data_IF_080689281043
#
_entry.id   IF_080689281043
#
_cell.length_a   1.000
_cell.length_b   1.000
_cell.length_c   1.000
_cell.angle_alpha   90.00
_cell.angle_beta   90.00
_cell.angle_gamma   90.00
#
_symmetry.space_group_name_H-M   'P 1'
#
loop_
_entity.id
_entity.type
_entity.pdbx_description
1 polymer ?
#
# COMPACT_ATOMS: atom_id res chain seq x y z
N UNK A 1 -31.84 -89.91 -33.78
CA UNK A 1 -30.88 -89.54 -32.47
C UNK A 1 -29.38 -89.35 -32.18
N UNK A 2 -29.30 -87.80 -32.63
CA UNK A 2 -27.96 -87.87 -31.99
C UNK A 2 -26.52 -88.77 -32.58
N UNK A 3 -25.92 -88.06 -33.45
CA UNK A 3 -23.93 -88.74 -33.52
C UNK A 3 -23.65 -87.52 -34.13
N UNK A 4 -22.54 -87.49 -33.64
CA UNK A 4 -21.49 -86.30 -34.05
C UNK A 4 -20.58 -86.49 -34.92
N UNK A 5 -20.10 -85.81 -35.68
CA UNK A 5 -18.71 -85.45 -36.22
C UNK A 5 -18.57 -84.40 -37.46
N UNK A 6 -17.41 -83.91 -36.84
CA UNK A 6 -16.80 -83.03 -38.26
C UNK A 6 -17.17 -81.62 -38.44
N UNK A 7 -16.28 -80.46 -38.57
CA UNK A 7 -14.99 -80.24 -38.75
C UNK A 7 -14.98 -78.89 -38.88
N UNK A 8 -13.88 -77.67 -38.80
CA UNK A 8 -13.70 -76.67 -39.55
C UNK A 8 -12.57 -75.80 -38.88
N UNK A 9 -11.00 -76.09 -39.44
CA UNK A 9 -9.91 -75.65 -39.32
C UNK A 9 -10.38 -73.99 -40.08
N UNK A 10 -9.85 -73.04 -39.39
CA UNK A 10 -9.33 -71.97 -39.44
C UNK A 10 -8.10 -71.71 -38.80
N UNK A 11 -6.86 -70.16 -39.61
CA UNK A 11 -5.74 -69.95 -39.47
C UNK A 11 -5.89 -68.55 -38.07
N UNK A 12 -4.72 -69.07 -37.68
CA UNK A 12 -4.04 -67.82 -37.08
C UNK A 12 -3.96 -66.41 -37.77
N UNK A 13 -4.79 -65.34 -37.64
CA UNK A 13 -4.21 -64.41 -38.07
C UNK A 13 -3.12 -63.54 -36.44
N UNK A 14 -1.98 -62.99 -37.34
CA UNK A 14 -1.27 -62.19 -36.68
C UNK A 14 -2.11 -60.99 -36.11
N UNK A 15 -2.06 -60.74 -34.91
CA UNK A 15 -2.35 -59.61 -34.18
C UNK A 15 -0.93 -58.44 -34.35
N UNK A 16 -1.02 -57.57 -35.15
CA UNK A 16 -0.12 -56.35 -35.71
C UNK A 16 -0.09 -55.49 -33.72
N UNK A 17 1.66 -55.13 -33.26
CA UNK A 17 1.33 -54.64 -31.93
C UNK A 17 1.51 -53.21 -32.74
N UNK A 18 0.39 -52.60 -31.96
CA UNK A 18 0.49 -50.77 -32.30
C UNK A 18 1.71 -50.42 -31.01
N UNK A 19 2.69 -50.16 -31.90
CA UNK A 19 3.76 -49.51 -30.88
C UNK A 19 3.32 -48.29 -30.32
N UNK A 20 3.34 -48.14 -28.87
CA UNK A 20 2.98 -46.86 -28.71
C UNK A 20 3.40 -45.67 -29.06
N UNK A 21 3.23 -44.64 -29.71
CA UNK A 21 4.15 -43.11 -29.71
C UNK A 21 4.57 -42.89 -28.74
N UNK A 22 5.97 -42.35 -28.17
CA UNK A 22 6.19 -42.05 -27.03
C UNK A 22 5.29 -40.62 -26.45
N UNK A 23 4.54 -40.91 -25.03
CA UNK A 23 4.10 -39.45 -24.56
C UNK A 23 5.18 -38.67 -24.36
N UNK A 24 4.89 -37.48 -25.11
CA UNK A 24 5.50 -36.43 -24.92
C UNK A 24 5.73 -35.79 -23.71
N UNK A 25 6.58 -35.90 -23.06
CA UNK A 25 6.56 -35.14 -21.21
C UNK A 25 6.45 -33.59 -21.87
N UNK A 26 4.96 -33.12 -21.38
CA UNK A 26 5.59 -31.90 -21.31
C UNK A 26 5.97 -31.48 -20.06
N UNK A 27 6.89 -30.91 -20.22
CA UNK A 27 8.37 -29.82 -19.49
C UNK A 27 7.55 -28.92 -19.07
N UNK A 28 6.50 -28.82 -18.01
CA UNK A 28 5.84 -27.28 -17.57
C UNK A 28 7.03 -26.37 -17.56
N UNK A 29 6.85 -25.60 -18.31
CA UNK A 29 7.24 -24.15 -18.78
C UNK A 29 7.10 -23.56 -16.94
N UNK A 30 8.45 -23.65 -16.42
CA UNK A 30 8.57 -22.70 -15.23
C UNK A 30 8.52 -21.13 -15.65
N UNK A 31 6.73 -20.66 -15.35
CA UNK A 31 6.72 -19.37 -15.65
C UNK A 31 7.45 -18.79 -14.24
N UNK A 32 8.28 -18.06 -15.17
CA UNK A 32 9.07 -16.82 -14.00
C UNK A 32 8.47 -16.23 -13.33
N UNK A 33 8.04 -15.73 -12.67
CA UNK A 33 7.29 -14.68 -12.16
C UNK A 33 7.78 -13.53 -12.16
N UNK A 34 8.05 -12.44 -12.06
CA UNK A 34 8.20 -11.07 -12.88
C UNK A 34 8.54 -10.72 -11.56
N UNK A 35 9.28 -10.18 -11.08
CA UNK A 35 9.01 -8.77 -9.92
C UNK A 35 9.27 -7.76 -9.73
N UNK A 36 8.01 -6.92 -9.69
CA UNK A 36 7.50 -5.43 -9.72
C UNK A 36 8.02 -4.87 -8.82
N UNK A 37 8.74 -4.80 -7.94
CA UNK A 37 9.52 -4.36 -6.53
C UNK A 37 11.04 -4.36 -7.30
N UNK A 38 11.25 -4.05 -8.10
CA UNK A 38 12.63 -3.85 -8.81
C UNK A 38 12.72 -2.63 -9.43
N UNK A 39 13.97 -1.31 -9.99
CA UNK A 39 13.81 -0.41 -10.59
C UNK A 39 13.37 -0.63 -12.31
N UNK A 40 12.32 0.38 -12.49
CA UNK A 40 12.22 0.41 -13.86
C UNK A 40 12.21 1.69 -14.83
N UNK A 41 12.24 2.01 -15.69
CA UNK A 41 12.39 3.27 -16.52
C UNK A 41 11.49 4.08 -16.28
N UNK A 42 10.06 4.27 -15.22
CA UNK A 42 9.54 4.90 -14.69
C UNK A 42 9.60 5.42 -13.04
N UNK A 43 10.58 4.91 -12.32
CA UNK A 43 11.10 5.41 -11.44
C UNK A 43 12.01 6.56 -11.72
N UNK A 44 11.42 7.33 -10.67
CA UNK A 44 12.28 8.90 -10.55
C UNK A 44 13.63 8.73 -9.88
N UNK A 45 14.45 9.47 -10.12
CA UNK A 45 15.83 9.68 -9.22
C UNK A 45 16.13 9.22 -7.89
N UNK A 46 14.72 9.75 -7.36
CA UNK A 46 14.78 9.78 -6.03
C UNK A 46 14.44 8.57 -5.03
N UNK A 47 13.28 7.92 -6.29
CA UNK A 47 12.84 6.49 -5.60
C UNK A 47 14.19 5.50 -5.82
N UNK A 48 14.87 5.55 -7.16
CA UNK A 48 15.94 4.72 -6.96
C UNK A 48 16.92 4.87 -6.22
N UNK A 49 17.40 6.20 -6.22
CA UNK A 49 18.76 6.69 -4.50
C UNK A 49 18.06 6.11 -3.21
N UNK A 50 16.93 6.64 -3.08
CA UNK A 50 16.29 5.17 -1.85
C UNK A 50 16.77 4.03 -2.13
N UNK A 51 16.29 3.18 -3.11
CA UNK A 51 16.62 2.07 -3.25
C UNK A 51 17.46 1.50 -2.99
N UNK A 52 18.52 2.49 -3.87
CA UNK A 52 20.11 1.92 -3.96
C UNK A 52 20.68 2.15 -2.62
N UNK A 53 20.54 2.80 -1.65
CA UNK A 53 20.66 2.97 -0.30
C UNK A 53 20.36 1.93 0.56
N UNK A 54 18.98 1.66 0.26
CA UNK A 54 18.73 0.33 1.28
C UNK A 54 19.03 -0.57 0.66
N UNK A 55 19.29 -1.13 -0.27
CA UNK A 55 20.17 -2.70 -0.92
C UNK A 55 21.48 -2.10 -0.05
N UNK A 56 22.21 -1.41 -0.13
CA UNK A 56 23.65 -1.32 0.82
C UNK A 56 23.18 -1.91 2.27
N UNK A 57 22.11 -1.19 2.44
CA UNK A 57 21.67 -1.84 4.13
C UNK A 57 21.01 -2.88 4.27
N UNK A 58 21.13 -3.87 3.27
CA UNK A 58 20.24 -5.26 3.22
C UNK A 58 21.93 -6.07 2.86
N UNK A 59 23.42 -5.74 2.91
CA UNK A 59 24.14 -6.15 2.91
C UNK A 59 24.67 -6.67 4.47
N UNK A 60 24.73 -6.11 5.32
CA UNK A 60 24.50 -6.71 6.40
C UNK A 60 23.61 -7.93 6.95
N UNK A 61 22.71 -7.86 5.94
CA UNK A 61 21.11 -8.40 6.88
C UNK A 61 20.55 -8.74 7.38
N UNK A 62 20.52 -7.36 8.20
CA UNK A 62 19.49 -6.47 9.00
C UNK A 62 18.36 -5.97 8.25
N UNK A 63 18.59 -5.76 6.99
CA UNK A 63 17.42 -5.27 6.17
C UNK A 63 17.24 -6.49 5.30
N UNK A 64 16.01 -6.79 4.45
CA UNK A 64 15.73 -7.49 3.79
C UNK A 64 14.72 -6.80 2.67
N UNK A 65 14.94 -7.03 1.16
CA UNK A 65 14.17 -6.85 0.31
C UNK A 65 12.88 -8.06 0.43
N UNK A 66 12.25 -6.72 -0.13
CA UNK A 66 10.50 -7.83 -0.80
C UNK A 66 10.41 -8.02 -1.82
N UNK A 67 9.96 -9.04 -2.76
CA UNK A 67 9.37 -9.15 -4.15
C UNK A 67 8.22 -8.49 -3.77
N UNK A 68 7.46 -8.38 -5.23
CA UNK A 68 6.09 -8.02 -5.21
C UNK A 68 5.76 -8.41 -6.77
N UNK A 69 4.83 -9.51 -6.72
CA UNK A 69 4.10 -10.19 -8.19
C UNK A 69 2.70 -9.79 -8.29
N UNK A 70 2.37 -9.65 -9.76
CA UNK A 70 0.96 -9.33 -10.00
C UNK A 70 -0.11 -10.17 -9.67
N UNK A 71 0.48 -11.85 -9.56
CA UNK A 71 -0.18 -12.41 -8.81
C UNK A 71 0.21 -13.45 -7.77
N UNK A 72 -0.50 -13.55 -6.66
CA UNK A 72 0.01 -13.94 -5.00
C UNK A 72 0.43 -15.88 -5.92
N UNK A 73 1.42 -15.93 -6.23
CA UNK A 73 1.83 -17.22 -6.30
C UNK A 73 2.69 -18.11 -5.38
N UNK A 74 2.79 -17.63 -4.41
CA UNK A 74 3.59 -17.92 -3.07
C UNK A 74 3.22 -19.05 -2.61
N UNK A 75 3.88 -20.33 -2.33
CA UNK A 75 3.65 -21.46 -1.49
C UNK A 75 2.43 -21.44 -0.41
N UNK A 76 2.94 -19.52 0.46
CA UNK A 76 1.82 -19.46 1.23
C UNK A 76 0.34 -18.94 1.18
N UNK A 77 0.09 -18.55 -0.06
CA UNK A 77 -1.43 -18.20 -0.93
C UNK A 77 -1.54 -19.59 -1.20
N UNK A 78 -1.02 -20.54 -1.87
CA UNK A 78 -1.68 -21.98 -1.91
C UNK A 78 -1.75 -22.49 -0.72
N UNK A 79 -1.19 -22.40 0.76
CA UNK A 79 -1.74 -22.73 2.18
C UNK A 79 -2.53 -21.62 2.12
N UNK A 80 -2.73 -20.37 1.97
CA UNK A 80 -3.99 -19.52 2.55
C UNK A 80 -4.89 -20.38 1.79
N UNK A 81 -5.63 -20.09 0.30
CA UNK A 81 -6.37 -21.39 -0.26
C UNK A 81 -7.07 -22.37 0.56
N UNK A 82 -5.96 -23.47 0.56
CA UNK A 82 -6.08 -24.91 1.23
C UNK A 82 -6.43 -24.52 2.32
N UNK A 83 -5.57 -23.70 3.67
CA UNK A 83 -6.28 -23.95 5.37
C UNK A 83 -7.79 -22.73 5.24
N UNK A 84 -7.76 -21.88 4.48
CA UNK A 84 -8.71 -20.55 4.80
C UNK A 84 -9.27 -20.02 3.75
N UNK A 85 -9.75 -21.15 2.42
CA UNK A 85 -10.57 -20.01 1.91
C UNK A 85 -11.31 -21.34 1.06
N UNK A 86 -12.93 -21.03 0.79
CA UNK A 86 -13.89 -22.08 0.81
C UNK A 86 -13.79 -21.83 -0.60
N UNK A 87 -13.16 -23.06 -1.57
CA UNK A 87 -13.02 -22.80 -3.35
C UNK A 87 -14.35 -22.61 -3.78
N UNK A 88 -16.05 -22.43 -3.18
CA UNK A 88 -16.91 -22.11 -3.52
C UNK A 88 -16.81 -20.83 -4.15
N UNK A 89 -15.91 -19.95 -2.72
CA UNK A 89 -15.99 -18.40 -3.07
C UNK A 89 -15.15 -17.46 -3.84
N UNK A 90 -14.11 -18.75 -4.58
CA UNK A 90 -13.34 -18.08 -5.53
C UNK A 90 -13.77 -18.15 -6.92
N UNK A 91 -14.69 -17.18 -7.29
CA UNK A 91 -15.01 -16.84 -8.63
C UNK A 91 -14.32 -16.03 -9.64
N UNK A 92 -13.51 -15.90 -10.62
CA UNK A 92 -12.85 -15.52 -11.58
C UNK A 92 -11.15 -15.07 -10.95
N UNK A 93 -10.42 -15.97 -10.50
CA UNK A 93 -9.21 -15.85 -9.88
C UNK A 93 -8.21 -15.80 -11.20
N UNK A 94 -8.51 -16.61 -12.46
CA UNK A 94 -7.87 -16.75 -13.71
C UNK A 94 -7.23 -15.58 -14.02
N UNK A 95 -8.04 -14.18 -14.04
CA UNK A 95 -7.70 -12.94 -14.26
C UNK A 95 -7.21 -11.80 -13.19
N UNK A 96 -7.37 -12.80 -11.31
CA UNK A 96 -7.04 -12.00 -10.30
C UNK A 96 -5.50 -11.17 -10.50
N UNK A 97 -5.18 -10.02 -10.09
CA UNK A 97 -3.97 -9.58 -9.71
C UNK A 97 -3.90 -8.37 -8.39
N UNK A 98 -2.90 -8.62 -7.91
CA UNK A 98 -3.19 -8.04 -6.15
C UNK A 98 -3.32 -6.64 -7.20
N UNK A 99 -4.36 -6.02 -6.34
CA UNK A 99 -4.69 -4.20 -6.65
C UNK A 99 -3.46 -3.59 -6.39
N UNK A 100 -2.78 -2.78 -5.97
CA UNK A 100 -1.06 -2.32 -5.90
C UNK A 100 -0.28 -2.71 -6.79
N UNK A 101 -0.34 -3.64 -8.09
CA UNK A 101 0.09 -4.10 -9.20
C UNK A 101 -0.81 -4.32 -10.61
N UNK A 102 -2.01 -4.03 -10.36
CA UNK A 102 -2.83 -3.79 -11.43
C UNK A 102 -2.98 -2.58 -12.60
N UNK A 103 -1.44 -1.73 -11.99
CA UNK A 103 -1.28 -0.48 -13.19
C UNK A 103 -0.49 -0.80 -13.82
N UNK A 104 -0.21 -0.27 -14.94
CA UNK A 104 1.35 -0.35 -15.91
C UNK A 104 1.71 0.35 -15.21
N UNK A 105 3.67 0.31 -15.74
CA UNK A 105 4.44 1.00 -14.98
C UNK A 105 4.59 2.45 -15.12
N UNK A 106 4.60 2.91 -14.08
CA UNK A 106 4.55 4.89 -14.03
C UNK A 106 2.92 5.13 -13.47
N UNK A 107 1.92 4.54 -13.73
CA UNK A 107 0.37 5.31 -14.07
C UNK A 107 0.29 4.89 -12.64
N UNK A 108 0.44 3.80 -11.82
CA UNK A 108 0.04 3.66 -11.11
C UNK A 108 0.69 3.87 -9.96
N UNK A 109 1.00 2.43 -8.71
CA UNK A 109 1.98 2.41 -7.45
C UNK A 109 2.80 1.74 -8.08
N UNK A 110 3.78 3.03 -7.71
CA UNK A 110 5.73 1.90 -8.01
C UNK A 110 6.06 2.23 -6.95
N UNK A 111 6.19 0.89 -6.38
CA UNK A 111 7.35 0.69 -5.26
C UNK A 111 7.95 -0.61 -4.56
N UNK A 112 8.78 -0.25 -3.33
CA UNK A 112 9.37 -1.41 -3.14
C UNK A 112 9.26 -1.54 -1.51
N UNK A 113 9.27 -2.71 -0.82
CA UNK A 113 9.23 -2.83 0.66
C UNK A 113 10.80 -3.66 0.95
N UNK A 114 11.21 -2.83 2.57
CA UNK A 114 12.01 -3.64 2.93
C UNK A 114 11.90 -4.04 4.59
N UNK A 115 12.24 -4.90 4.51
CA UNK A 115 11.94 -5.83 6.23
C UNK A 115 13.27 -5.63 6.86
N UNK A 116 12.87 -5.38 8.24
CA UNK A 116 14.03 -5.34 9.40
C UNK A 116 12.97 -6.46 10.61
N UNK A 117 13.91 -7.87 10.71
CA UNK A 117 13.14 -8.70 11.45
C UNK A 117 13.67 -8.51 12.81
N UNK A 118 14.57 -8.05 13.45
CA UNK A 118 14.45 -7.24 14.83
C UNK A 118 13.89 -6.16 14.79
N UNK A 119 13.66 -5.05 14.50
CA UNK A 119 12.74 -3.97 14.74
C UNK A 119 10.68 -4.69 14.55
N UNK A 120 10.83 -5.57 13.66
CA UNK A 120 9.41 -5.95 13.26
C UNK A 120 9.11 -4.64 12.44
N UNK A 121 9.92 -4.20 11.99
CA UNK A 121 9.54 -3.16 11.07
C UNK A 121 9.86 -2.85 9.27
N UNK A 122 8.71 -2.16 8.61
CA UNK A 122 8.48 -2.64 6.75
C UNK A 122 8.61 -1.12 6.77
N UNK A 123 9.54 -0.78 5.96
CA UNK A 123 9.32 0.38 5.07
C UNK A 123 9.26 0.42 3.66
N UNK A 124 8.15 0.68 2.96
CA UNK A 124 7.62 1.03 1.82
C UNK A 124 8.38 2.14 1.14
N UNK A 125 9.12 2.37 0.00
CA UNK A 125 9.30 3.27 -1.14
C UNK A 125 8.37 3.64 -1.74
N UNK A 126 7.50 4.64 -2.09
CA UNK A 126 6.36 4.64 -2.53
C UNK A 126 6.21 6.49 -3.95
N UNK A 127 6.22 5.46 -4.90
CA UNK A 127 6.23 7.10 -5.68
C UNK A 127 4.82 6.72 -6.48
N UNK A 128 4.24 8.09 -6.39
CA UNK A 128 2.40 7.96 -6.89
C UNK A 128 2.89 8.53 -8.27
N UNK A 129 1.74 7.09 -8.85
CA UNK A 129 1.50 8.00 -10.53
C UNK A 129 0.09 8.55 -10.68
N UNK A 130 0.16 9.09 -12.22
CA UNK A 130 -1.00 9.82 -12.77
C UNK A 130 -2.44 9.08 -12.08
N UNK A 131 -2.68 8.23 -12.29
CA UNK A 131 -3.65 7.56 -12.04
C UNK A 131 -4.46 7.03 -10.80
N UNK A 132 -3.47 7.53 -9.97
CA UNK A 132 -3.75 7.74 -8.37
C UNK A 132 -4.45 9.35 -7.75
N UNK A 133 -4.97 9.76 -9.08
CA UNK A 133 -5.37 11.19 -8.73
C UNK A 133 -6.46 11.40 -7.65
N UNK A 134 -6.70 12.06 -6.88
CA UNK A 134 -8.16 12.40 -6.25
C UNK A 134 -8.39 13.91 -6.51
N UNK A 135 -8.27 14.56 -5.39
CA UNK A 135 -7.79 16.09 -5.99
C UNK A 135 -6.94 16.52 -7.24
N UNK A 136 -7.22 17.20 -7.72
CA UNK A 136 -6.62 17.77 -9.12
C UNK A 136 -4.53 18.48 -8.27
N UNK A 137 -3.89 17.58 -8.68
CA UNK A 137 -2.77 18.04 -8.51
C UNK A 137 -1.92 16.62 -7.66
N UNK A 138 -3.22 15.79 -6.46
CA UNK A 138 -2.77 15.27 -5.22
C UNK A 138 -3.65 14.00 -5.25
N UNK A 139 -2.68 12.60 -4.74
CA UNK A 139 -3.23 11.32 -4.85
C UNK A 139 -4.39 11.53 -3.91
N UNK A 140 -5.08 10.40 -4.25
CA UNK A 140 -5.99 9.87 -3.77
C UNK A 140 -6.14 9.54 -2.55
N UNK A 141 -7.15 10.10 -1.08
CA UNK A 141 -6.66 9.30 -0.03
C UNK A 141 -7.29 8.03 0.22
N UNK A 142 -8.04 7.50 -0.86
CA UNK A 142 -8.33 5.62 -0.45
C UNK A 142 -7.17 5.11 -1.39
N UNK A 143 -5.86 5.62 -2.46
CA UNK A 143 -4.63 4.93 -2.78
C UNK A 143 -3.78 5.46 -1.24
N UNK A 144 -3.46 6.44 -0.81
CA UNK A 144 -2.87 6.20 0.19
C UNK A 144 -3.37 5.34 1.33
N UNK A 145 -4.45 5.36 1.67
CA UNK A 145 -4.83 4.00 2.32
C UNK A 145 -4.58 2.24 2.03
N UNK A 146 -4.45 2.29 0.66
CA UNK A 146 -4.25 1.40 0.31
C UNK A 146 -2.54 0.89 0.49
N UNK A 147 -1.71 2.06 0.18
CA UNK A 147 -0.59 1.67 0.60
C UNK A 147 -0.29 1.60 1.52
N UNK A 148 -1.16 2.34 2.60
CA UNK A 148 -0.74 1.94 4.20
C UNK A 148 -1.43 0.56 4.78
N UNK A 149 -2.20 -0.08 4.36
CA UNK A 149 -3.13 -1.32 4.92
C UNK A 149 -2.26 -2.10 4.37
N UNK A 150 -1.19 -1.97 2.86
CA UNK A 150 -0.43 -3.01 2.12
C UNK A 150 0.69 -3.34 3.15
N UNK A 151 1.33 -2.04 3.72
CA UNK A 151 2.31 -1.53 4.24
C UNK A 151 2.26 -2.25 5.80
N UNK A 152 1.18 -2.10 6.42
CA UNK A 152 1.38 -2.32 7.96
C UNK A 152 0.70 -4.35 7.87
N UNK A 153 0.04 -4.46 6.74
CA UNK A 153 -0.34 -5.89 6.40
C UNK A 153 0.84 -6.84 6.24
N UNK A 154 1.19 -6.38 5.18
CA UNK A 154 2.48 -6.85 5.27
C UNK A 154 3.73 -6.79 6.51
N UNK A 155 4.03 -5.57 7.15
CA UNK A 155 4.58 -5.89 8.57
C UNK A 155 4.16 -6.92 9.36
N UNK A 156 2.54 -7.19 9.96
CA UNK A 156 2.23 -7.94 10.27
C UNK A 156 2.00 -9.73 9.82
N UNK A 157 1.63 -9.71 8.79
CA UNK A 157 1.95 -11.05 8.13
C UNK A 157 3.31 -11.54 8.34
N UNK A 158 4.56 -10.60 8.08
CA UNK A 158 6.19 -10.67 8.56
C UNK A 158 6.32 -11.14 9.77
N UNK A 159 5.55 -10.69 11.13
CA UNK A 159 6.02 -10.63 12.18
C UNK A 159 4.93 -11.83 13.35
N UNK A 160 3.90 -12.21 12.31
CA UNK A 160 2.99 -12.63 12.82
C UNK A 160 2.26 -13.91 12.28
N UNK A 161 2.53 -14.33 10.91
CA UNK A 161 2.22 -15.18 10.04
C UNK A 161 0.70 -14.14 9.22
N UNK A 162 -0.27 -15.44 8.85
CA UNK A 162 -0.76 -15.26 7.59
C UNK A 162 -2.50 -14.09 8.74
N UNK A 163 -2.68 -13.00 8.31
CA UNK A 163 -3.36 -12.28 9.38
C UNK A 163 -4.43 -10.83 7.94
N UNK A 164 -5.82 -10.99 8.38
CA UNK A 164 -6.43 -9.73 7.82
C UNK A 164 -6.84 -9.22 8.56
N UNK A 165 -6.96 -7.57 8.08
CA UNK A 165 -6.95 -6.81 8.83
C UNK A 165 -8.58 -6.32 9.42
N UNK A 166 -8.39 -5.96 10.67
CA UNK A 166 -10.33 -5.70 11.28
C UNK A 166 -10.08 -4.44 11.66
N UNK A 167 -8.75 -3.33 11.39
CA UNK A 167 -9.08 -1.72 11.71
C UNK A 167 -8.18 -1.04 11.17
N UNK A 168 -8.61 -0.47 10.58
CA UNK A 168 -7.33 0.82 9.53
C UNK A 168 -7.93 2.47 9.80
N UNK A 169 -7.30 2.84 11.17
CA UNK A 169 -7.51 4.28 11.27
C UNK A 169 -6.02 4.93 10.54
N UNK A 170 -7.00 6.07 10.14
CA UNK A 170 -5.74 7.14 9.25
C UNK A 170 -5.96 8.66 9.46
N UNK A 171 -5.24 9.18 9.91
CA UNK A 171 -5.24 11.10 10.06
C UNK A 171 -4.22 11.49 8.95
N UNK A 172 -4.98 12.02 7.60
CA UNK A 172 -4.77 12.90 6.84
C UNK A 172 -4.20 14.37 7.35
N UNK A 173 -2.76 14.25 7.38
CA UNK A 173 -2.35 15.58 7.96
C UNK A 173 -1.68 16.88 6.86
N UNK A 174 -1.24 16.23 5.79
CA UNK A 174 -1.00 17.20 4.42
C UNK A 174 -1.28 16.61 3.14
N UNK A 175 -1.75 16.68 2.34
CA UNK A 175 -1.79 16.11 0.74
C UNK A 175 -0.27 15.69 0.25
N UNK A 176 0.03 14.91 -0.73
CA UNK A 176 0.53 13.87 -1.21
C UNK A 176 0.47 14.68 -2.71
N UNK A 177 1.89 15.62 -3.19
CA UNK A 177 1.76 15.67 -4.64
C UNK A 177 1.53 14.43 -5.51
N UNK A 178 1.48 14.05 -7.04
CA UNK A 178 1.44 13.85 -7.63
C UNK A 178 3.00 13.38 -8.27
N UNK A 179 3.36 12.55 -8.52
CA UNK A 179 4.55 12.23 -8.69
C UNK A 179 5.62 12.21 -8.01
N UNK A 180 5.53 12.51 -6.93
CA UNK A 180 6.33 12.41 -5.49
C UNK A 180 6.79 11.21 -5.33
N UNK A 181 7.66 10.57 -4.32
CA UNK A 181 8.18 10.13 -3.97
C UNK A 181 7.94 10.28 -2.51
N UNK A 182 7.62 9.14 -1.51
CA UNK A 182 7.12 9.04 -0.44
C UNK A 182 7.57 7.86 0.75
N UNK A 183 7.84 8.30 1.75
CA UNK A 183 8.43 6.80 2.60
C UNK A 183 7.07 6.47 3.70
N UNK A 184 6.48 5.12 3.32
CA UNK A 184 5.63 4.33 4.45
C UNK A 184 6.71 3.87 5.62
N UNK A 185 6.27 4.24 6.86
CA UNK A 185 7.16 3.86 7.80
C UNK A 185 6.35 2.51 8.73
N UNK A 186 6.22 1.84 8.74
CA UNK A 186 5.41 0.69 9.85
C UNK A 186 5.86 -0.24 10.93
N UNK A 187 5.37 -0.18 11.67
CA UNK A 187 6.29 -1.27 13.14
C UNK A 187 5.03 -2.08 13.50
N UNK A 188 5.76 -3.17 14.12
CA UNK A 188 4.51 -3.71 15.33
C UNK A 188 4.78 -3.35 16.54
N UNK A 189 3.58 -3.06 17.04
CA UNK A 189 3.86 -2.15 18.30
C UNK A 189 3.67 -3.34 19.33
N UNK A 190 2.86 -4.16 19.01
CA UNK A 190 2.17 -5.21 20.04
C UNK A 190 2.06 -6.61 19.65
N UNK A 191 1.78 -7.08 20.19
CA UNK A 191 0.85 -8.25 19.88
C UNK A 191 0.34 -9.10 21.19
N UNK A 192 -1.13 -9.61 21.26
CA UNK A 192 -1.93 -9.91 22.40
C UNK A 192 -3.11 -11.04 21.39
N UNK A 193 -2.34 -12.18 21.94
CA UNK A 193 -2.89 -13.37 21.35
C UNK A 193 -3.09 -13.54 19.50
N UNK A 194 -4.34 -13.39 18.76
CA UNK A 194 -4.43 -12.97 17.83
C UNK A 194 -4.47 -11.53 17.10
N UNK A 195 -4.24 -10.56 18.05
CA UNK A 195 -4.34 -9.21 17.73
C UNK A 195 -2.84 -8.56 17.00
N UNK A 196 -2.07 -8.31 16.32
CA UNK A 196 -1.49 -8.05 16.11
C UNK A 196 -1.52 -6.23 15.77
N UNK A 197 -1.47 -5.08 16.65
CA UNK A 197 -1.15 -3.84 16.21
C UNK A 197 -0.39 -3.01 15.64
N UNK A 198 0.01 -2.34 14.69
CA UNK A 198 0.84 -2.05 13.72
C UNK A 198 0.47 -0.55 13.73
N UNK A 199 1.78 0.47 13.66
CA UNK A 199 1.10 1.79 13.71
C UNK A 199 2.38 1.92 12.24
N UNK A 200 1.92 3.23 11.81
CA UNK A 200 2.64 3.70 10.51
C UNK A 200 2.36 5.14 10.14
N UNK A 201 3.47 5.75 9.62
CA UNK A 201 3.86 7.03 9.04
C UNK A 201 3.89 7.20 7.35
N UNK A 202 3.54 8.19 6.75
CA UNK A 202 3.77 8.84 5.71
C UNK A 202 4.52 10.01 5.60
N UNK A 203 5.81 9.99 5.07
CA UNK A 203 6.40 11.24 5.24
C UNK A 203 7.34 11.53 4.21
N UNK A 204 7.54 12.32 3.27
CA UNK A 204 8.62 13.04 2.55
C UNK A 204 10.09 12.00 2.85
N UNK A 205 10.79 12.26 1.32
CA UNK A 205 12.32 11.23 1.54
C UNK A 205 12.89 11.90 2.09
N UNK A 206 12.81 13.68 2.70
CA UNK A 206 13.84 14.40 3.82
C UNK A 206 13.23 14.20 5.12
N UNK A 207 12.30 13.51 5.37
CA UNK A 207 11.39 12.96 6.38
C UNK A 207 10.91 14.52 7.11
N UNK A 208 10.98 15.90 6.84
CA UNK A 208 10.23 16.80 7.25
C UNK A 208 9.07 17.16 6.99
N UNK A 209 8.32 16.49 6.19
CA UNK A 209 7.00 16.79 5.82
C UNK A 209 6.14 15.38 6.21
N UNK A 210 5.39 15.03 7.91
CA UNK A 210 4.35 14.09 7.66
C UNK A 210 3.23 14.49 6.80
N UNK A 211 2.66 13.27 6.08
CA UNK A 211 1.15 13.40 4.93
C UNK A 211 0.58 12.51 6.11
N UNK A 212 0.68 11.38 6.38
CA UNK A 212 -0.67 11.09 7.02
C UNK A 212 0.16 10.09 8.21
N UNK A 213 -0.32 9.62 9.24
CA UNK A 213 -0.24 8.53 10.32
C UNK A 213 -1.44 7.70 10.51
N UNK A 214 -1.27 6.20 10.65
CA UNK A 214 -1.94 5.47 11.10
C UNK A 214 -1.78 4.35 11.82
N UNK A 215 -2.79 3.82 12.23
CA UNK A 215 -2.75 2.41 13.51
C UNK A 215 -3.38 1.59 12.75
N UNK A 216 -3.26 0.48 12.43
CA UNK A 216 -3.78 -0.54 12.20
C UNK A 216 -3.88 -1.41 13.10
N UNK A 217 -5.19 -2.79 13.31
CA UNK A 217 -5.38 -4.02 14.04
C UNK A 217 -5.35 -4.99 12.53
N UNK A 218 -4.25 -6.28 13.07
CA UNK A 218 -4.93 -7.39 12.40
C UNK A 218 -4.69 -8.79 13.00
N UNK A 219 -5.91 -9.43 13.06
CA UNK A 219 -6.16 -10.41 13.50
C UNK A 219 -6.10 -11.95 12.52
N UNK A 220 -4.81 -12.54 13.09
CA UNK A 220 -3.87 -13.68 13.01
C UNK A 220 -5.06 -15.25 12.60
N UNK A 221 -4.88 -15.42 11.35
CA UNK A 221 -5.91 -16.03 10.95
C UNK A 221 -6.08 -17.63 12.04
N UNK A 222 -7.06 -18.74 12.03
CA UNK A 222 -6.97 -19.35 12.95
C UNK A 222 -7.02 -20.50 11.90
N UNK A 223 -6.12 -21.41 11.60
CA UNK A 223 -6.65 -22.45 11.04
C UNK A 223 -7.76 -23.56 10.78
N UNK A 224 -8.33 -23.41 12.11
CA UNK A 224 -9.27 -24.40 13.01
C UNK A 224 -10.67 -23.67 12.74
N UNK A 225 -10.62 -22.54 12.37
CA UNK A 225 -11.56 -21.77 12.23
C UNK A 225 -11.71 -20.92 11.19
N UNK A 226 -11.54 -21.93 10.46
CA UNK A 226 -11.13 -21.31 8.53
C UNK A 226 -12.71 -21.29 7.78
N UNK A 227 -13.38 -20.76 6.96
CA UNK A 227 -14.45 -20.85 6.77
C UNK A 227 -15.54 -21.84 6.01
N UNK A 228 -14.52 -23.04 6.18
CA UNK A 228 -15.38 -24.18 5.88
C UNK A 228 -16.52 -25.11 6.68
N UNK A 229 -16.94 -24.36 7.54
CA UNK A 229 -18.00 -24.50 8.50
C UNK A 229 -19.03 -24.23 8.83
N UNK A 230 -19.40 -22.47 7.96
CA UNK A 230 -20.53 -21.68 8.14
C UNK A 230 -21.55 -21.84 6.80
N UNK A 231 -21.53 -22.61 6.40
CA UNK A 231 -22.73 -22.55 5.38
C UNK A 231 -24.11 -22.22 6.11
N UNK A 232 -24.80 -22.16 7.11
CA UNK A 232 -25.80 -21.61 8.23
C UNK A 232 -25.74 -20.67 8.82
N UNK A 233 -24.76 -19.93 9.29
CA UNK A 233 -24.64 -18.72 10.17
C UNK A 233 -24.29 -18.02 9.86
N UNK A 234 -24.79 -16.58 9.21
CA UNK A 234 -24.51 -15.67 8.54
C UNK A 234 -23.75 -14.84 8.84
N UNK A 235 -22.65 -14.12 8.23
CA UNK A 235 -20.94 -13.18 7.94
C UNK A 235 -20.50 -12.32 8.79
N UNK A 236 -21.40 -11.98 9.93
CA UNK A 236 -21.44 -11.08 11.03
C UNK A 236 -20.54 -11.68 11.97
N UNK A 237 -20.30 -12.09 12.31
CA UNK A 237 -18.95 -12.55 13.64
C UNK A 237 -17.66 -12.19 13.38
N UNK A 238 -17.06 -12.09 12.47
CA UNK A 238 -15.62 -11.71 12.12
C UNK A 238 -15.35 -10.28 12.52
N UNK A 239 -15.90 -9.22 12.67
CA UNK A 239 -15.51 -8.06 13.46
C UNK A 239 -15.82 -7.71 14.70
N UNK A 240 -16.56 -8.75 15.46
CA UNK A 240 -17.12 -7.86 16.71
C UNK A 240 -16.37 -8.24 17.92
N UNK A 241 -14.75 -9.14 17.63
CA UNK A 241 -14.62 -8.99 19.38
C UNK A 241 -13.30 -8.39 19.02
N UNK A 242 -12.92 -6.96 18.72
CA UNK A 242 -11.77 -6.18 18.08
C UNK A 242 -11.47 -5.35 19.05
N UNK A 243 -12.93 -4.30 19.16
CA UNK A 243 -11.96 -2.86 19.40
C UNK A 243 -12.10 -3.11 21.13
N UNK A 244 -11.18 -2.25 21.91
CA UNK A 244 -11.22 -1.83 22.88
C UNK A 244 -12.67 -0.64 22.73
N UNK A 245 -13.24 -0.06 23.69
CA UNK A 245 -13.95 1.38 23.60
C UNK A 245 -13.31 2.45 23.10
N UNK A 246 -13.85 3.41 22.18
CA UNK A 246 -12.73 4.98 22.03
C UNK A 246 -12.70 5.34 23.10
N UNK A 247 -11.51 5.37 23.92
CA UNK A 247 -11.26 6.27 24.74
C UNK A 247 -12.11 7.92 24.81
N UNK A 248 -12.60 7.88 25.35
CA UNK A 248 -14.18 9.00 25.62
C UNK A 248 -13.20 10.41 25.57
N UNK A 249 -12.69 10.73 24.54
CA UNK A 249 -12.07 12.48 23.91
C UNK A 249 -13.25 13.08 25.12
N UNK A 250 -12.37 13.03 26.90
CA UNK A 250 -12.75 14.26 27.70
C UNK A 250 -13.20 15.63 27.04
N UNK A 251 -13.99 16.47 26.77
CA UNK A 251 -14.11 17.66 26.10
C UNK A 251 -12.80 18.48 27.08
N UNK A 252 -11.82 18.89 26.15
CA UNK A 252 -10.71 20.08 26.73
C UNK A 252 -12.07 20.87 27.10
N UNK A 253 -12.20 21.36 28.85
CA UNK A 253 -13.21 22.56 29.15
C UNK A 253 -12.80 23.80 27.89
N UNK A 254 -14.08 24.50 27.51
CA UNK A 254 -13.73 25.43 26.80
C UNK A 254 -13.03 26.68 27.08
N UNK A 255 -12.14 27.12 26.34
CA UNK A 255 -11.34 28.14 26.97
C UNK A 255 -12.04 29.47 27.59
N UNK A 256 -11.57 29.77 28.83
CA UNK A 256 -12.87 30.90 29.37
C UNK A 256 -12.72 32.36 28.48
N UNK A 257 -13.86 32.78 28.60
CA UNK A 257 -14.24 33.55 27.23
C UNK A 257 -13.06 34.96 27.85
N UNK A 258 -12.17 35.38 26.30
CA UNK A 258 -11.44 36.17 26.97
C UNK A 258 -11.92 37.12 27.47
N UNK A 259 -11.72 37.88 28.67
CA UNK A 259 -12.00 39.36 28.67
C UNK A 259 -11.98 40.82 27.97
N UNK A 260 -12.38 40.82 27.04
CA UNK A 260 -11.97 42.29 26.10
C UNK A 260 -11.70 43.15 26.80
N UNK A 261 -10.79 43.66 26.96
CA UNK A 261 -10.14 45.06 27.62
C UNK A 261 -11.79 46.12 26.97
N UNK A 262 -11.89 46.94 27.95
CA UNK A 262 -12.94 47.95 27.99
C UNK A 262 -12.47 48.73 26.89
N UNK A 263 -13.60 49.05 25.74
CA UNK A 263 -13.47 49.98 24.84
C UNK A 263 -14.06 51.09 25.20
N UNK A 264 -12.86 51.88 24.90
CA UNK A 264 -12.78 53.22 25.03
C UNK A 264 -13.85 54.10 24.25
N UNK A 265 -14.83 54.35 24.62
CA UNK A 265 -15.71 55.95 24.09
C UNK A 265 -15.07 56.89 23.24
N UNK A 266 -15.58 57.49 22.49
CA UNK A 266 -14.80 58.22 21.84
C UNK A 266 -14.98 59.16 22.48
N UNK A 267 -14.96 60.27 22.58
CA UNK A 267 -14.89 61.71 23.01
C UNK A 267 -14.85 62.73 21.95
N UNK A 268 -16.35 63.18 21.52
CA UNK A 268 -17.05 63.82 21.30
C UNK A 268 -16.31 65.57 21.40
N UNK A 269 -15.61 66.18 20.53
CA UNK A 269 -15.69 67.09 20.35
C UNK A 269 -15.13 67.94 19.01
N UNK A 270 -15.91 68.66 18.15
CA UNK A 270 -16.01 69.33 17.33
C UNK A 270 -15.00 70.79 17.85
N UNK A 271 -13.87 71.05 17.21
CA UNK A 271 -13.54 72.91 16.80
C UNK A 271 -12.75 72.81 15.87
N UNK A 272 -12.61 74.16 15.24
CA UNK A 272 -12.57 74.17 13.85
C UNK A 272 -11.36 74.92 13.57
N UNK A 273 -10.67 74.95 13.07
CA UNK A 273 -9.34 75.96 11.96
C UNK A 273 -9.03 75.60 10.70
N UNK A 274 -9.05 76.35 9.45
CA UNK A 274 -8.82 75.84 8.40
C UNK A 274 -7.43 76.57 8.20
N UNK A 275 -7.01 77.18 6.91
CA UNK A 275 -5.77 76.08 6.63
C UNK A 275 -4.27 77.11 6.28
N UNK A 276 -2.95 76.93 5.87
CA UNK A 276 -2.04 77.72 5.95
C UNK A 276 -0.98 76.63 4.98
N UNK A 277 -1.06 77.15 4.01
CA UNK A 277 -0.22 76.80 1.99
C UNK A 277 1.56 77.43 2.24
N UNK A 278 2.03 76.37 1.23
CA UNK A 278 3.82 76.62 0.81
C UNK A 278 4.11 75.80 1.59
N UNK A 279 5.13 75.35 0.50
CA UNK A 279 5.68 74.95 -0.52
C UNK A 279 6.66 73.69 -0.92
N UNK A 280 6.49 72.82 -1.88
CA UNK A 280 7.09 72.81 -3.02
C UNK A 280 8.67 72.57 -3.08
N UNK A 281 8.74 71.75 -4.22
CA UNK A 281 10.38 70.89 -4.95
C UNK A 281 11.24 70.60 -3.72
N UNK A 282 11.49 69.07 -4.45
CA UNK A 282 12.29 68.67 -5.42
C UNK A 282 12.86 67.24 -5.54
N UNK A 283 12.41 66.27 -6.33
CA UNK A 283 13.29 65.50 -7.05
C UNK A 283 14.28 65.28 -7.77
N UNK A 284 15.38 64.72 -8.51
CA UNK A 284 14.96 63.12 -8.77
C UNK A 284 15.79 62.03 -8.48
N UNK A 285 15.88 60.92 -9.58
CA UNK A 285 16.26 59.60 -9.45
C UNK A 285 17.29 59.92 -10.31
N UNK A 286 18.57 59.47 -10.12
CA UNK A 286 19.28 59.12 -10.73
C UNK A 286 19.43 57.65 -11.85
N UNK A 287 19.90 57.62 -13.65
CA UNK A 287 19.49 56.76 -14.11
C UNK A 287 21.19 55.60 -14.56
N UNK A 288 20.87 54.37 -14.98
CA UNK A 288 21.36 53.53 -16.01
C UNK A 288 22.71 54.20 -16.61
N UNK A 289 23.58 53.10 -16.40
CA UNK A 289 24.60 52.81 -17.71
C UNK A 289 24.95 51.78 -17.85
N UNK A 290 25.00 51.19 -19.19
CA UNK A 290 25.08 50.11 -19.63
C UNK A 290 26.66 49.78 -19.86
N UNK A 291 26.80 48.94 -20.33
CA UNK A 291 28.12 48.26 -20.69
C UNK A 291 28.25 47.12 -21.22
N UNK A 292 27.83 46.95 -22.02
CA UNK A 292 28.64 45.79 -22.98
C UNK A 292 30.27 45.51 -22.82
N UNK A 293 30.81 44.21 -22.89
CA UNK A 293 32.03 43.69 -23.56
C UNK A 293 32.07 42.45 -24.14
N UNK A 294 32.29 42.01 -25.30
CA UNK A 294 32.90 40.82 -25.91
C UNK A 294 34.33 40.07 -25.46
N UNK A 295 34.16 39.11 -25.36
CA UNK A 295 35.00 37.85 -25.56
C UNK A 295 34.72 36.38 -25.68
#
# INVERSE_FOLDING_TARGET
MLRSCAAFLRTPGARRGWQGAPRRSFSSEKVVQKDYALPNPSWSKDLRLLFDQFMKKCEDGSWKRLPSYKQIFSKNFQEFQTLYLDPSLVKGEERAQLFTRSFENGLGFEYVMFYNDAEKRVLCFLQVGPHLQGAPGFVHGGAIATMMDSTTGTCACRAGGIAMTANLNINFKRPIPLSSVVVIDSQLDRVEGRKLFVSCNVRSVDEKTLHSEASALFIKLDPDKSLRKRADDGFHTFLHEGLPPPEAVVPTPAPSPVLNPPQRKPADTDLLEQPSKCDSQNSPPSQLLNKEHSL
#
